data_IF_240474173150
#
_entry.id   IF_240474173150
#
_cell.length_a   1.000
_cell.length_b   1.000
_cell.length_c   1.000
_cell.angle_alpha   90.00
_cell.angle_beta   90.00
_cell.angle_gamma   90.00
#
_symmetry.space_group_name_H-M   'P 1'
#
loop_
_entity.id
_entity.type
_entity.pdbx_description
1 polymer ?
#
# COMPACT_ATOMS: atom_id res chain seq x y z
N UNK A 1 -18.54 35.75 1.22
CA UNK A 1 -17.32 35.36 1.59
C UNK A 1 -16.66 34.84 0.47
N UNK A 2 -15.61 35.72 0.09
CA UNK A 2 -15.20 35.27 -1.41
C UNK A 2 -13.96 34.11 -1.17
N UNK A 3 -14.32 32.68 -0.53
CA UNK A 3 -13.01 32.06 -0.51
C UNK A 3 -13.13 31.09 -1.62
N UNK A 4 -11.72 31.09 -2.19
CA UNK A 4 -11.80 30.12 -2.93
C UNK A 4 -10.51 28.77 -2.71
N UNK A 5 -10.96 27.89 -3.27
CA UNK A 5 -10.23 26.26 -2.57
C UNK A 5 -8.98 26.60 -3.94
N UNK A 6 -7.80 26.98 -3.22
CA UNK A 6 -6.23 26.78 -3.65
C UNK A 6 -5.90 25.28 -3.86
N UNK A 7 -6.28 24.65 -5.02
CA UNK A 7 -6.38 23.42 -5.93
C UNK A 7 -4.89 23.40 -6.13
N UNK A 8 -3.98 22.59 -5.72
CA UNK A 8 -2.31 22.20 -6.10
C UNK A 8 -2.55 21.55 -7.12
N UNK A 9 -2.08 22.18 -8.65
CA UNK A 9 -2.10 21.23 -9.86
C UNK A 9 -1.05 21.00 -9.44
N UNK A 10 -0.40 19.54 -9.08
CA UNK A 10 0.68 19.00 -8.66
C UNK A 10 1.42 18.18 -10.51
N UNK A 11 2.03 18.94 -11.06
CA UNK A 11 2.67 18.42 -12.22
C UNK A 11 3.15 16.68 -12.63
N UNK A 12 2.45 16.34 -12.66
CA UNK A 12 2.61 14.46 -13.02
C UNK A 12 4.14 14.59 -13.62
N UNK A 13 5.27 14.13 -13.30
CA UNK A 13 6.40 13.54 -13.71
C UNK A 13 6.69 12.66 -14.08
N UNK A 14 6.03 11.75 -15.45
CA UNK A 14 6.78 10.18 -15.15
C UNK A 14 8.06 9.98 -15.52
N UNK A 15 8.78 8.70 -14.91
CA UNK A 15 9.79 8.41 -15.03
C UNK A 15 9.92 8.01 -16.12
N UNK A 16 11.51 8.51 -16.80
CA UNK A 16 11.90 8.33 -18.07
C UNK A 16 13.07 7.09 -18.43
N UNK A 17 12.74 6.17 -17.60
CA UNK A 17 13.60 4.96 -17.66
C UNK A 17 13.02 3.70 -18.68
N UNK A 18 13.84 2.68 -19.20
CA UNK A 18 13.41 1.78 -19.23
C UNK A 18 11.69 1.28 -19.08
N UNK A 19 11.17 1.38 -20.54
CA UNK A 19 9.59 0.86 -20.51
C UNK A 19 9.55 -0.67 -19.67
N UNK A 20 9.57 -0.81 -18.72
CA UNK A 20 9.01 -1.79 -18.13
C UNK A 20 7.55 -2.74 -18.48
N UNK A 21 7.29 -3.77 -18.53
CA UNK A 21 6.13 -4.56 -18.80
C UNK A 21 4.67 -4.27 -17.97
N UNK A 22 3.88 -3.90 -18.58
CA UNK A 22 2.60 -3.29 -17.86
C UNK A 22 1.62 -4.24 -17.49
N UNK A 23 0.99 -4.95 -16.39
CA UNK A 23 0.47 -5.92 -16.47
C UNK A 23 -1.28 -5.42 -16.95
N UNK A 24 -1.46 -6.43 -17.32
CA UNK A 24 -3.48 -5.98 -17.30
C UNK A 24 -4.27 -5.93 -16.18
N UNK A 25 -5.38 -5.02 -16.12
CA UNK A 25 -6.12 -4.78 -15.02
C UNK A 25 -7.06 -5.55 -14.51
N UNK A 26 -6.90 -6.68 -13.47
CA UNK A 26 -7.64 -8.03 -13.57
C UNK A 26 -8.54 -7.48 -12.25
N UNK A 27 -8.30 -6.23 -11.54
CA UNK A 27 -9.15 -6.10 -10.54
C UNK A 27 -10.19 -5.04 -11.00
N UNK A 28 -10.16 -4.43 -12.06
CA UNK A 28 -11.49 -3.87 -12.74
C UNK A 28 -12.50 -2.75 -11.79
N UNK A 29 -11.87 -1.96 -11.10
CA UNK A 29 -12.63 -1.66 -9.66
C UNK A 29 -13.16 -2.71 -9.01
N UNK A 30 -13.08 -4.18 -8.55
CA UNK A 30 -13.73 -4.87 -8.06
C UNK A 30 -12.37 -5.31 -6.88
N UNK A 31 -12.76 -4.13 -5.83
CA UNK A 31 -12.04 -4.76 -4.60
C UNK A 31 -12.53 -5.34 -3.68
N UNK A 32 -13.95 -5.90 -3.60
CA UNK A 32 -14.23 -6.69 -2.68
C UNK A 32 -13.49 -8.36 -3.05
N UNK A 33 -13.12 -8.65 -1.71
CA UNK A 33 -12.38 -10.21 -1.55
C UNK A 33 -13.55 -10.80 -0.71
N UNK A 34 -13.96 -11.97 -0.77
CA UNK A 34 -14.37 -12.69 -0.28
C UNK A 34 -13.42 -13.64 0.95
N UNK A 35 -12.67 -13.91 1.03
CA UNK A 35 -11.71 -14.32 2.28
C UNK A 35 -10.47 -13.80 2.29
N UNK A 36 -9.33 -13.48 3.27
CA UNK A 36 -8.17 -13.22 3.32
C UNK A 36 -7.53 -13.52 2.33
N UNK A 37 -6.43 -12.91 1.76
CA UNK A 37 -5.11 -13.25 0.66
C UNK A 37 -6.00 -13.64 -0.36
N UNK A 38 -7.15 -13.20 -1.08
CA UNK A 38 -7.74 -13.28 -2.19
C UNK A 38 -7.22 -12.11 -3.39
N UNK A 39 -7.00 -10.79 -2.66
CA UNK A 39 -6.46 -10.09 -3.25
C UNK A 39 -5.86 -8.95 -2.40
N UNK A 40 -4.31 -8.30 -2.86
CA UNK A 40 -3.52 -7.39 -1.99
C UNK A 40 -3.79 -6.16 -2.98
N UNK A 41 -3.42 -5.01 -2.28
CA UNK A 41 -2.92 -3.51 -3.08
C UNK A 41 -1.51 -3.22 -2.78
N UNK A 42 -0.97 -2.68 -3.55
CA UNK A 42 0.85 -2.04 -2.88
C UNK A 42 0.83 -0.29 -3.80
N UNK A 43 1.44 0.05 -2.76
CA UNK A 43 1.79 1.87 -3.54
C UNK A 43 3.28 1.76 -2.82
N UNK A 44 3.75 2.98 -3.29
CA UNK A 44 4.43 4.16 -2.44
C UNK A 44 3.99 5.34 -2.05
N UNK A 45 4.01 5.41 -0.55
CA UNK A 45 3.90 7.17 -0.08
C UNK A 45 5.15 7.56 0.46
N UNK A 46 5.21 9.27 0.21
CA UNK A 46 6.24 10.04 0.52
C UNK A 46 5.78 10.15 1.57
N UNK A 47 7.16 11.23 2.60
CA UNK A 47 6.67 12.04 3.81
C UNK A 47 7.91 13.20 3.30
N UNK A 48 7.75 13.60 3.93
CA UNK A 48 9.09 15.05 3.95
C UNK A 48 9.09 15.96 5.76
N UNK A 49 10.53 15.64 6.09
CA UNK A 49 10.60 15.86 7.53
C UNK A 49 12.15 16.73 7.43
N UNK A 50 11.67 18.11 7.30
CA UNK A 50 12.83 19.05 7.51
C UNK A 50 14.08 18.79 6.65
N UNK A 51 13.19 18.43 5.48
CA UNK A 51 13.68 18.56 4.08
C UNK A 51 14.44 17.27 3.39
N UNK A 52 14.10 16.24 4.60
CA UNK A 52 14.35 14.75 4.22
C UNK A 52 12.91 13.71 3.65
N UNK A 53 13.52 13.28 2.69
CA UNK A 53 12.24 11.87 2.25
C UNK A 53 12.44 10.49 3.37
N UNK A 54 11.12 10.35 3.89
CA UNK A 54 10.65 8.87 3.92
C UNK A 54 9.85 8.46 3.01
N UNK A 55 9.83 6.78 2.49
CA UNK A 55 8.95 6.37 1.51
C UNK A 55 8.50 4.95 2.39
N UNK A 56 7.13 5.01 2.26
CA UNK A 56 6.56 3.90 2.87
C UNK A 56 5.57 3.26 1.83
N UNK A 57 6.14 1.79 1.55
CA UNK A 57 5.96 0.72 0.83
C UNK A 57 5.18 -0.43 1.32
N UNK A 58 3.54 -0.36 1.48
CA UNK A 58 2.80 -1.44 2.32
C UNK A 58 2.13 -2.58 1.22
N UNK A 59 1.82 -3.62 1.72
CA UNK A 59 1.05 -4.62 2.02
C UNK A 59 -0.37 -4.28 1.93
N UNK A 60 -1.44 -4.05 1.74
CA UNK A 60 -2.92 -3.99 1.89
C UNK A 60 -3.41 -5.23 1.59
N UNK A 61 -4.47 -6.48 3.04
CA UNK A 61 -5.22 -7.06 2.18
C UNK A 61 -6.38 -6.41 2.00
N UNK A 62 -7.24 -6.98 1.04
CA UNK A 62 -8.58 -5.92 0.25
C UNK A 62 -9.41 -6.74 1.05
N UNK A 63 -9.73 -7.80 1.58
CA UNK A 63 -10.58 -8.71 2.56
C UNK A 63 -10.87 -7.49 3.80
N UNK A 64 -9.38 -7.49 4.58
CA UNK A 64 -10.02 -6.98 6.41
C UNK A 64 -9.33 -5.90 6.27
N UNK A 65 -8.06 -4.90 5.20
CA UNK A 65 -8.14 -4.05 5.00
C UNK A 65 -6.62 -3.94 6.11
N UNK A 66 -6.47 -5.25 6.00
CA UNK A 66 -5.06 -5.13 7.21
C UNK A 66 -3.77 -5.25 6.54
N UNK A 67 -2.75 -4.36 6.94
CA UNK A 67 -1.28 -4.29 6.52
C UNK A 67 -0.40 -5.41 6.58
N UNK A 68 -0.78 -6.43 5.42
CA UNK A 68 0.20 -7.12 5.69
C UNK A 68 1.71 -7.21 5.75
N UNK A 69 2.44 -6.86 4.99
CA UNK A 69 3.56 -5.85 5.34
C UNK A 69 3.94 -4.53 5.14
N UNK A 70 5.06 -4.13 4.96
CA UNK A 70 5.57 -2.79 4.59
C UNK A 70 7.29 -2.69 5.23
N UNK A 71 7.52 -1.56 4.09
CA UNK A 71 9.25 -0.87 4.29
C UNK A 71 8.99 0.13 4.31
N UNK A 72 10.15 0.61 5.13
CA UNK A 72 10.44 2.41 5.29
C UNK A 72 11.84 2.83 5.06
N UNK A 73 12.08 3.35 3.66
CA UNK A 73 13.58 3.83 3.46
C UNK A 73 13.45 5.32 3.43
N UNK A 74 14.87 5.96 3.23
CA UNK A 74 14.96 7.45 2.57
C UNK A 74 14.75 7.32 1.39
N UNK A 75 15.46 6.14 0.33
CA UNK A 75 15.48 6.81 -1.12
C UNK A 75 14.25 5.69 -1.69
N UNK A 76 13.86 6.13 -2.91
CA UNK A 76 12.42 5.27 -3.53
C UNK A 76 13.76 3.91 -4.63
N UNK A 77 13.91 3.17 -3.62
CA UNK A 77 14.80 1.72 -4.53
C UNK A 77 14.05 0.97 -4.80
N UNK A 78 14.32 0.03 -5.75
CA UNK A 78 13.37 -0.98 -5.89
C UNK A 78 13.71 -2.49 -4.40
N UNK A 79 15.12 -2.15 -3.95
CA UNK A 79 14.96 -3.10 -2.88
C UNK A 79 13.60 -3.29 -1.94
N UNK A 80 13.80 -1.80 -1.65
CA UNK A 80 12.38 -1.53 -0.77
C UNK A 80 10.90 -2.56 -1.31
N UNK A 81 10.73 -2.43 -2.54
CA UNK A 81 9.64 -3.42 -2.71
C UNK A 81 9.80 -4.63 -2.77
N UNK A 82 11.30 -5.28 -2.85
CA UNK A 82 11.68 -6.48 -2.83
C UNK A 82 11.62 -7.28 -1.31
N UNK A 83 11.98 -6.05 -0.19
CA UNK A 83 11.97 -6.65 1.10
C UNK A 83 10.40 -6.37 1.43
N UNK A 84 9.53 -5.47 0.85
CA UNK A 84 8.27 -5.74 1.66
C UNK A 84 7.58 -7.13 1.04
N UNK A 85 7.85 -7.59 -0.29
CA UNK A 85 7.55 -8.43 -1.01
C UNK A 85 7.93 -9.81 -0.19
N UNK A 86 9.22 -10.15 0.28
CA UNK A 86 9.89 -11.25 0.59
C UNK A 86 9.16 -10.97 2.49
N UNK A 87 8.88 -10.33 2.86
CA UNK A 87 8.02 -10.06 4.55
C UNK A 87 6.69 -10.77 3.92
N UNK A 88 5.73 -10.37 3.28
CA UNK A 88 4.53 -10.28 2.89
C UNK A 88 4.47 -12.28 2.44
N UNK A 89 5.40 -12.53 1.35
CA UNK A 89 5.51 -14.03 0.95
C UNK A 89 5.81 -15.00 2.43
N UNK A 90 6.43 -14.63 3.30
CA UNK A 90 6.49 -15.50 4.47
C UNK A 90 4.98 -15.80 5.42
N UNK A 91 3.97 -14.95 4.88
CA UNK A 91 3.01 -15.09 5.90
C UNK A 91 1.52 -15.91 5.09
N UNK A 92 2.30 -16.42 3.20
CA UNK A 92 1.67 -16.83 2.76
C UNK A 92 2.15 -18.00 2.49
N UNK A 93 1.39 -19.33 1.84
CA UNK A 93 1.45 -20.58 0.79
C UNK A 93 2.33 -20.51 -0.20
N UNK A 94 3.09 -21.15 -0.95
CA UNK A 94 3.51 -21.09 -2.18
C UNK A 94 2.22 -21.61 -3.38
N UNK A 95 2.17 -20.56 -4.64
CA UNK A 95 0.83 -21.25 -5.49
C UNK A 95 -0.60 -20.99 -4.81
N UNK A 96 -0.62 -19.27 -4.51
CA UNK A 96 -1.55 -19.31 -3.83
C UNK A 96 -2.90 -18.48 -5.16
N UNK A 97 -4.15 -18.35 -5.22
CA UNK A 97 -4.45 -17.34 -6.23
C UNK A 97 -5.03 -16.00 -5.84
N UNK A 98 -3.66 -15.52 -5.03
CA UNK A 98 -3.64 -14.15 -4.59
C UNK A 98 -3.70 -13.39 -5.81
N UNK A 99 -3.92 -12.04 -6.07
CA UNK A 99 -3.83 -10.95 -6.78
C UNK A 99 -3.54 -10.13 -6.33
N UNK A 100 -2.24 -9.46 -6.83
CA UNK A 100 -1.81 -8.19 -6.16
C UNK A 100 -1.59 -7.25 -7.17
N UNK A 101 -2.08 -6.08 -6.57
CA UNK A 101 -2.76 -4.74 -7.61
C UNK A 101 -1.45 -3.67 -6.81
N UNK A 102 -1.25 -2.89 -7.78
CA UNK A 102 -0.56 -1.81 -8.36
C UNK A 102 -0.91 -0.45 -9.11
N UNK A 103 -0.74 0.74 -8.83
CA UNK A 103 -0.04 1.30 -9.98
C UNK A 103 0.60 1.27 -11.01
N UNK A 104 1.11 2.03 -11.82
CA UNK A 104 1.68 1.55 -12.99
C UNK A 104 3.48 2.33 -12.34
N UNK A 105 3.96 2.83 -11.23
CA UNK A 105 4.70 2.59 -10.90
C UNK A 105 6.29 1.95 -11.24
N UNK A 106 7.08 2.36 -12.11
CA UNK A 106 8.39 1.96 -12.68
C UNK A 106 8.72 1.02 -11.58
N UNK A 107 8.95 0.79 -10.29
CA UNK A 107 9.20 -0.51 -9.35
C UNK A 107 8.45 -1.87 -9.41
N UNK A 108 7.22 -1.62 -10.12
CA UNK A 108 6.62 -2.56 -10.58
C UNK A 108 6.35 -2.57 -11.71
N UNK A 109 6.70 -2.58 -12.42
CA UNK A 109 7.31 -3.19 -14.00
C UNK A 109 8.65 -3.37 -13.97
N UNK A 110 9.18 -3.71 -13.41
CA UNK A 110 10.67 -4.14 -13.31
C UNK A 110 10.14 -5.65 -13.28
N UNK A 111 11.63 -6.26 -14.35
CA UNK A 111 11.57 -7.82 -14.62
C UNK A 111 11.23 -8.64 -13.41
N UNK A 112 12.62 -8.21 -12.33
CA UNK A 112 12.53 -8.25 -11.30
C UNK A 112 11.47 -8.77 -10.57
N UNK A 113 10.75 -7.87 -10.40
CA UNK A 113 9.42 -7.56 -10.33
C UNK A 113 8.08 -9.01 -10.10
N UNK A 114 8.15 -8.98 -11.44
CA UNK A 114 7.19 -9.71 -11.90
C UNK A 114 7.66 -11.28 -12.04
N UNK A 115 9.37 -11.32 -11.76
CA UNK A 115 9.44 -13.01 -11.63
C UNK A 115 9.07 -12.88 -9.65
N UNK A 116 9.60 -11.79 -9.05
CA UNK A 116 9.42 -12.48 -7.60
C UNK A 116 7.59 -13.64 -7.19
N UNK A 117 7.20 -12.36 -7.85
CA UNK A 117 5.50 -12.67 -8.32
C UNK A 117 5.18 -14.05 -8.48
N UNK A 118 5.82 -13.72 -9.97
CA UNK A 118 5.28 -15.23 -10.80
C UNK A 118 6.01 -16.89 -10.09
N UNK A 119 7.26 -16.29 -9.10
CA UNK A 119 7.82 -17.39 -8.52
C UNK A 119 6.52 -18.12 -7.03
N UNK A 120 6.02 -16.85 -6.51
CA UNK A 120 5.14 -17.15 -5.27
C UNK A 120 3.78 -17.40 -5.93
N UNK A 121 3.75 -17.91 -7.17
CA UNK A 121 1.94 -18.33 -8.08
C UNK A 121 1.46 -16.53 -7.65
N UNK A 122 1.61 -15.86 -7.81
CA UNK A 122 1.03 -14.61 -7.45
C UNK A 122 0.89 -13.38 -9.42
N UNK A 123 -0.87 -13.37 -9.10
CA UNK A 123 -1.08 -12.82 -10.29
C UNK A 123 -0.45 -11.24 -10.36
N UNK A 124 0.07 -10.58 -10.61
CA UNK A 124 -0.10 -8.96 -11.41
C UNK A 124 -1.48 -8.50 -11.72
N UNK A 125 -1.42 -7.09 -11.01
CA UNK A 125 -2.67 -6.82 -11.79
C UNK A 125 -2.10 -5.01 -11.88
N UNK A 126 -2.22 -4.20 -12.50
CA UNK A 126 -2.15 -2.97 -12.67
C UNK A 126 -3.43 -2.09 -12.79
N UNK A 127 -3.52 -0.85 -12.08
CA UNK A 127 -4.72 0.32 -12.53
C UNK A 127 -4.33 0.35 -14.18
N UNK A 128 -5.51 1.44 -14.55
CA UNK A 128 -5.13 2.32 -15.78
C UNK A 128 -3.95 3.32 -15.48
N UNK A 129 -2.97 3.79 -16.49
CA UNK A 129 -3.05 4.91 -16.54
C UNK A 129 -3.79 6.40 -16.07
N UNK A 130 -3.05 6.67 -15.29
CA UNK A 130 -3.85 8.07 -14.69
C UNK A 130 -5.10 7.81 -13.70
N UNK A 131 -5.42 6.75 -13.66
CA UNK A 131 -7.26 6.42 -13.31
C UNK A 131 -6.39 5.81 -11.56
N UNK A 132 -6.73 7.16 -10.52
CA UNK A 132 -6.50 7.17 -8.75
C UNK A 132 -7.22 5.94 -8.57
N UNK A 133 -8.97 5.97 -9.22
CA UNK A 133 -9.60 5.30 -8.78
C UNK A 133 -9.40 3.87 -8.60
N UNK A 134 -8.53 3.44 -9.68
CA UNK A 134 -8.35 1.87 -9.63
C UNK A 134 -7.21 1.54 -8.59
N UNK A 135 -6.48 2.44 -7.66
CA UNK A 135 -5.95 2.31 -6.33
C UNK A 135 -6.20 2.86 -4.73
N UNK A 136 -7.88 2.65 -5.27
CA UNK A 136 -8.45 4.08 -3.79
C UNK A 136 -8.34 3.20 -2.59
N UNK A 137 -8.10 2.19 -2.42
CA UNK A 137 -8.20 1.17 -0.94
C UNK A 137 -6.48 1.64 -0.31
N UNK A 138 -5.89 1.67 -1.07
CA UNK A 138 -4.38 2.12 0.07
C UNK A 138 -4.33 3.50 -0.47
N UNK A 139 -4.67 3.95 -1.06
CA UNK A 139 -4.35 5.72 -1.26
C UNK A 139 -5.54 6.28 -0.14
N UNK A 140 -6.35 5.49 0.80
CA UNK A 140 -7.30 5.85 1.81
C UNK A 140 -6.81 5.57 3.04
N UNK A 141 -6.08 4.25 3.25
CA UNK A 141 -4.92 4.04 4.17
C UNK A 141 -3.92 5.03 4.40
N UNK A 142 -3.46 5.33 2.99
CA UNK A 142 -2.39 6.57 3.37
C UNK A 142 -3.09 7.71 4.08
N UNK A 143 -3.82 8.34 3.00
CA UNK A 143 -5.03 9.39 3.68
C UNK A 143 -4.97 9.34 5.38
N UNK A 144 -5.77 8.24 5.95
CA UNK A 144 -5.54 7.43 6.94
C UNK A 144 -4.91 8.04 7.98
N UNK A 145 -3.51 7.25 7.36
CA UNK A 145 -2.23 7.51 8.39
C UNK A 145 -1.74 9.42 8.50
N UNK A 146 -1.83 9.41 7.45
CA UNK A 146 -1.46 10.80 7.28
C UNK A 146 -1.98 11.92 7.82
N UNK A 147 -3.90 11.77 8.18
CA UNK A 147 -4.65 12.80 9.07
C UNK A 147 -4.47 12.34 9.97
N UNK A 148 -4.23 11.16 10.63
CA UNK A 148 -4.58 10.41 11.97
C UNK A 148 -2.74 10.56 12.76
N UNK A 149 -1.54 10.90 12.19
CA UNK A 149 -0.34 10.91 12.67
C UNK A 149 0.69 12.05 11.73
N UNK A 150 0.29 11.76 11.00
CA UNK A 150 2.02 12.93 9.89
C UNK A 150 1.20 14.51 9.91
N UNK A 151 -0.04 14.73 10.46
CA UNK A 151 -0.28 16.54 9.68
C UNK A 151 -0.66 16.81 11.28
N UNK A 152 -0.96 16.08 12.37
CA UNK A 152 -1.13 16.40 13.86
C UNK A 152 -0.07 16.41 14.92
N UNK A 153 0.85 15.56 14.34
CA UNK A 153 2.67 15.32 15.21
C UNK A 153 3.01 16.06 14.08
N UNK A 154 4.47 17.16 14.76
CA UNK A 154 5.73 17.82 14.04
C UNK A 154 6.80 16.71 14.55
N UNK A 155 7.40 16.25 13.83
CA UNK A 155 8.38 15.50 13.74
C UNK A 155 9.60 16.30 13.46
N UNK A 156 10.65 16.00 14.26
CA UNK A 156 11.88 16.39 13.98
C UNK A 156 13.23 15.69 12.92
N UNK A 157 13.07 14.75 13.29
CA UNK A 157 13.64 13.86 12.52
C UNK A 157 12.89 12.37 11.61
N UNK A 158 13.42 11.72 10.99
CA UNK A 158 13.49 10.90 9.91
C UNK A 158 13.12 9.45 11.27
N UNK A 159 13.91 9.22 12.02
CA UNK A 159 13.89 8.37 12.77
C UNK A 159 12.65 8.12 13.51
N UNK A 160 12.38 9.54 14.59
CA UNK A 160 11.17 9.31 15.23
C UNK A 160 9.98 8.84 14.34
N UNK A 161 9.97 10.12 13.04
CA UNK A 161 8.60 9.40 12.18
C UNK A 161 8.69 8.16 11.66
N UNK A 162 9.78 7.33 11.45
CA UNK A 162 9.74 5.94 11.49
C UNK A 162 9.21 5.29 12.40
N UNK A 163 9.75 5.38 13.69
CA UNK A 163 9.29 4.83 14.86
C UNK A 163 7.68 5.06 15.27
N UNK A 164 6.97 6.33 14.76
CA UNK A 164 5.83 6.80 14.97
C UNK A 164 5.14 6.30 14.01
N UNK A 165 5.45 5.45 12.86
CA UNK A 165 5.06 4.95 11.29
C UNK A 165 4.63 3.30 12.17
N UNK A 166 5.50 2.92 12.32
CA UNK A 166 5.60 1.49 12.92
C UNK A 166 4.61 1.48 13.73
N UNK A 167 4.83 2.34 15.03
CA UNK A 167 3.48 1.91 15.88
C UNK A 167 2.10 2.46 15.43
N UNK A 168 1.94 3.52 14.64
CA UNK A 168 0.46 3.61 14.37
C UNK A 168 0.32 1.96 13.30
N UNK A 169 0.75 1.52 12.74
CA UNK A 169 0.76 0.33 11.45
C UNK A 169 0.29 -0.80 12.60
N UNK A 170 1.26 -1.12 13.79
CA UNK A 170 0.60 -1.62 15.04
C UNK A 170 -0.89 -1.58 15.47
N UNK A 171 -1.04 -0.48 15.72
CA UNK A 171 -2.34 0.29 15.97
C UNK A 171 -3.45 0.05 15.41
N UNK A 172 -3.22 0.41 14.10
CA UNK A 172 -4.21 0.21 13.15
C UNK A 172 -4.70 -0.78 12.68
N UNK A 173 -3.43 -2.20 12.52
CA UNK A 173 -4.01 -3.61 12.79
C UNK A 173 -4.64 -4.50 13.47
N UNK A 174 -4.24 -3.75 14.68
CA UNK A 174 -4.50 -4.80 15.86
C UNK A 174 -5.90 -3.69 16.76
N UNK A 175 -5.84 -2.26 16.72
CA UNK A 175 -6.64 -1.59 18.00
C UNK A 175 -7.87 -0.98 16.82
N UNK A 176 -7.50 -0.35 15.63
CA UNK A 176 -8.49 0.67 14.99
C UNK A 176 -9.42 -0.14 15.12
N UNK A 177 -10.91 0.24 15.24
CA UNK A 177 -11.94 -0.33 14.39
C UNK A 177 -12.22 0.46 13.26
N UNK A 178 -12.92 -0.29 12.45
CA UNK A 178 -14.18 0.40 11.14
C UNK A 178 -15.09 -0.13 11.23
N UNK A 179 -15.73 0.77 10.98
CA UNK A 179 -17.23 0.23 10.52
C UNK A 179 -17.39 0.18 9.35
N UNK A 180 -16.35 -0.49 8.15
CA UNK A 180 -17.52 -1.46 7.47
C UNK A 180 -16.14 -2.93 7.78
N UNK A 181 -16.40 -3.13 8.63
CA UNK A 181 -15.64 -4.25 9.45
C UNK A 181 -16.00 -4.75 10.96
N UNK A 182 -17.79 -4.15 10.73
CA UNK A 182 -17.94 -4.46 11.77
C UNK A 182 -18.10 -3.50 13.11
N UNK A 183 -17.32 -2.44 13.03
CA UNK A 183 -16.25 -2.13 14.28
C UNK A 183 -15.64 -2.97 14.76
N UNK A 184 -14.59 -3.94 13.70
CA UNK A 184 -13.28 -4.61 14.69
C UNK A 184 -12.23 -3.63 14.11
N UNK A 185 -11.05 -4.37 14.44
CA UNK A 185 -9.87 -3.82 13.96
C UNK A 185 -9.93 -4.69 12.69
N UNK A 186 -8.68 -4.78 11.30
CA UNK A 186 -8.48 -5.76 10.67
C UNK A 186 -7.69 -7.02 11.21
N UNK A 187 -7.12 -7.12 12.32
CA UNK A 187 -7.02 -8.36 12.78
C UNK A 187 -8.18 -9.03 13.49
N UNK A 188 -8.84 -8.44 13.41
CA UNK A 188 -10.33 -8.80 14.89
C UNK A 188 -10.80 -9.52 13.68
N UNK A 189 -11.50 -8.70 12.59
CA UNK A 189 -11.99 -9.29 11.67
C UNK A 189 -11.73 -10.26 10.67
N UNK A 190 -10.30 -10.77 10.55
CA UNK A 190 -9.90 -12.03 10.03
C UNK A 190 -9.82 -12.64 10.98
N UNK A 191 -9.76 -12.60 12.06
CA UNK A 191 -9.58 -13.70 13.20
C UNK A 191 -11.05 -14.48 13.40
N UNK A 192 -11.63 -13.27 13.24
CA UNK A 192 -13.50 -13.58 13.26
C UNK A 192 -14.11 -14.43 12.18
N UNK A 193 -13.79 -14.05 10.91
CA UNK A 193 -13.43 -14.74 9.54
C UNK A 193 -12.99 -16.09 9.92
N UNK A 194 -12.17 -16.59 10.13
CA UNK A 194 -11.88 -17.83 10.41
C UNK A 194 -12.65 -19.12 11.32
N UNK A 195 -13.31 -18.16 12.12
CA UNK A 195 -14.11 -18.94 13.84
C UNK A 195 -15.19 -19.42 13.13
N UNK A 196 -15.90 -18.69 11.82
CA UNK A 196 -16.98 -18.95 11.67
C UNK A 196 -16.92 -19.73 9.92
#
# INVERSE_FOLDING_TARGET
LGLKSLIRVKKYKSYKGEQGKIAPNFLKRNFKAQAPNQKWATDITEFNVSGKKLYLSPIIDLFNQEIISYELTERPVFNQVEMMLKKAFKKIPNNTNLTLHSDQGWQYQLKRYQMLLKEKGITQSMSRKGNCLDNAIIENFFGILKSELFYIKKFKTIEELKQEIEQYINYYNNVRIKSNLNKMSPIQYRAHYYQN
#
